data_IF_096538072122
#
_entry.id   IF_096538072122
#
_cell.length_a   1.000
_cell.length_b   1.000
_cell.length_c   1.000
_cell.angle_alpha   90.00
_cell.angle_beta   90.00
_cell.angle_gamma   90.00
#
_symmetry.space_group_name_H-M   'P 1'
#
loop_
_entity.id
_entity.type
_entity.pdbx_description
1 polymer ?
#
# COMPACT_ATOMS: atom_id res chain seq x y z
N UNK A 1 -60.62 -68.80 -8.17
CA UNK A 1 -59.72 -68.24 -8.07
C UNK A 1 -59.61 -67.43 -7.20
N UNK A 2 -57.83 -67.81 -5.91
CA UNK A 2 -58.17 -67.07 -5.13
C UNK A 2 -57.35 -65.52 -5.16
N UNK A 3 -57.21 -64.35 -4.80
CA UNK A 3 -56.92 -63.07 -4.89
C UNK A 3 -55.56 -63.33 -4.05
N UNK A 4 -54.45 -63.36 -4.90
CA UNK A 4 -53.22 -62.68 -3.83
C UNK A 4 -52.88 -61.69 -3.46
N UNK A 5 -52.95 -61.06 -2.44
CA UNK A 5 -53.21 -59.63 -1.79
C UNK A 5 -51.25 -59.71 -1.63
N UNK A 6 -50.34 -58.97 -2.52
CA UNK A 6 -49.31 -58.38 -2.64
C UNK A 6 -48.64 -57.53 -1.16
N UNK A 7 -48.63 -57.60 -0.40
CA UNK A 7 -48.27 -57.08 0.93
C UNK A 7 -46.81 -56.72 0.42
N UNK A 8 -46.18 -55.51 -0.36
CA UNK A 8 -44.98 -55.21 -0.87
C UNK A 8 -44.95 -54.40 0.09
N UNK A 9 -43.44 -54.94 1.40
CA UNK A 9 -43.22 -54.11 2.49
C UNK A 9 -42.76 -52.80 2.03
N UNK A 10 -42.96 -51.60 2.03
CA UNK A 10 -41.98 -50.10 1.55
C UNK A 10 -41.79 -49.84 2.96
N UNK A 11 -40.04 -49.77 2.89
CA UNK A 11 -39.38 -49.59 4.10
C UNK A 11 -39.81 -48.04 4.16
N UNK A 12 -40.30 -47.28 4.87
CA UNK A 12 -40.28 -46.03 5.57
C UNK A 12 -38.82 -45.25 5.37
N UNK A 13 -38.46 -44.58 4.61
CA UNK A 13 -37.24 -44.17 4.43
C UNK A 13 -37.41 -43.13 5.71
N UNK A 14 -36.51 -43.09 6.98
CA UNK A 14 -36.69 -41.97 7.47
C UNK A 14 -35.89 -40.89 7.19
N UNK A 15 -36.80 -39.85 7.25
CA UNK A 15 -35.98 -38.74 6.75
C UNK A 15 -35.51 -37.78 8.12
N UNK A 16 -33.60 -37.71 7.68
CA UNK A 16 -32.46 -37.14 8.85
C UNK A 16 -32.92 -35.96 8.48
N UNK A 17 -34.06 -35.11 9.52
CA UNK A 17 -33.78 -34.06 9.34
C UNK A 17 -32.75 -33.38 10.13
N UNK A 18 -32.51 -32.11 10.59
CA UNK A 18 -31.21 -31.55 11.11
C UNK A 18 -32.02 -30.98 12.10
N UNK A 19 -31.50 -31.35 13.28
CA UNK A 19 -31.91 -30.47 14.80
C UNK A 19 -31.97 -28.95 14.41
N UNK A 20 -32.95 -28.42 15.51
CA UNK A 20 -32.74 -26.02 15.45
C UNK A 20 -31.40 -26.19 16.25
N UNK A 21 -30.97 -27.15 17.18
CA UNK A 21 -29.97 -27.18 18.15
C UNK A 21 -28.14 -27.06 17.01
N UNK A 22 -28.07 -27.98 16.07
CA UNK A 22 -27.48 -28.23 15.43
C UNK A 22 -27.19 -27.24 14.27
N UNK A 23 -28.54 -26.78 14.31
CA UNK A 23 -28.04 -25.17 12.94
C UNK A 23 -27.70 -23.98 13.99
N UNK A 24 -27.96 -24.07 14.52
CA UNK A 24 -27.89 -22.47 15.93
C UNK A 24 -26.17 -22.60 16.53
N UNK A 25 -25.89 -24.27 16.15
CA UNK A 25 -24.28 -23.90 17.07
C UNK A 25 -23.50 -23.63 15.67
N UNK A 26 -24.03 -23.90 14.25
CA UNK A 26 -23.32 -23.91 12.69
C UNK A 26 -23.46 -22.11 12.57
N UNK A 27 -24.50 -21.78 12.98
CA UNK A 27 -24.41 -19.96 12.60
C UNK A 27 -23.17 -19.40 13.41
N UNK A 28 -23.54 -20.08 14.71
CA UNK A 28 -22.83 -19.30 15.84
C UNK A 28 -21.30 -19.19 15.22
N UNK A 29 -20.47 -20.21 15.21
CA UNK A 29 -19.29 -20.33 14.79
C UNK A 29 -19.14 -20.01 13.81
N UNK A 30 -19.75 -19.80 12.23
CA UNK A 30 -19.70 -19.01 11.51
C UNK A 30 -19.95 -17.36 11.75
N UNK A 31 -20.73 -17.20 12.46
CA UNK A 31 -20.27 -15.73 13.16
C UNK A 31 -19.20 -15.69 13.72
N UNK A 32 -18.44 -16.33 14.71
CA UNK A 32 -17.64 -16.11 15.01
C UNK A 32 -16.31 -15.86 13.87
N UNK A 33 -16.40 -16.85 13.53
CA UNK A 33 -14.94 -16.94 12.70
C UNK A 33 -14.90 -15.58 11.34
N UNK A 34 -16.03 -15.39 11.15
CA UNK A 34 -16.51 -14.31 10.09
C UNK A 34 -16.24 -12.85 10.82
N UNK A 35 -16.08 -12.84 12.15
CA UNK A 35 -16.03 -11.60 12.72
C UNK A 35 -14.02 -10.90 12.64
N UNK A 36 -13.65 -12.53 13.19
CA UNK A 36 -12.08 -12.58 13.48
C UNK A 36 -11.54 -11.94 12.10
N UNK A 37 -12.26 -12.69 10.98
CA UNK A 37 -11.54 -12.74 9.54
C UNK A 37 -11.62 -11.60 8.84
N UNK A 38 -12.91 -10.37 9.40
CA UNK A 38 -12.69 -9.16 8.65
C UNK A 38 -11.81 -8.39 9.44
N UNK A 39 -11.83 -8.53 10.41
CA UNK A 39 -10.77 -7.45 11.27
C UNK A 39 -9.33 -7.64 10.91
N UNK A 40 -9.00 -8.98 10.63
CA UNK A 40 -7.72 -9.14 10.07
C UNK A 40 -7.68 -8.63 8.18
N UNK A 41 -8.68 -8.79 7.69
CA UNK A 41 -8.23 -8.67 5.87
C UNK A 41 -8.25 -6.87 6.06
N UNK A 42 -8.89 -6.28 6.73
CA UNK A 42 -8.56 -4.66 6.87
C UNK A 42 -7.39 -4.42 7.01
N UNK A 43 -6.69 -5.53 7.76
CA UNK A 43 -5.23 -4.56 8.46
C UNK A 43 -4.27 -5.26 6.97
N UNK A 44 -4.43 -6.99 6.58
CA UNK A 44 -4.01 -7.13 5.41
C UNK A 44 -3.92 -5.94 3.89
N UNK A 45 -4.83 -5.66 3.67
CA UNK A 45 -5.10 -5.18 2.48
C UNK A 45 -4.33 -3.71 2.71
N UNK A 46 -4.48 -2.67 4.23
CA UNK A 46 -3.49 -1.90 4.58
C UNK A 46 -1.85 -2.26 4.09
N UNK A 47 -1.53 -3.54 4.71
CA UNK A 47 0.18 -3.95 4.21
C UNK A 47 0.26 -3.95 2.76
N UNK A 48 -0.41 -4.65 2.23
CA UNK A 48 -0.46 -4.78 0.93
C UNK A 48 -0.50 -3.45 0.05
N UNK A 49 -1.03 -2.39 0.19
CA UNK A 49 -0.71 -1.05 0.24
C UNK A 49 0.49 -0.67 0.72
N UNK A 50 0.74 -0.69 1.02
CA UNK A 50 2.36 -0.26 1.91
C UNK A 50 3.40 -0.72 1.28
N UNK A 51 3.45 -2.00 1.05
CA UNK A 51 4.20 -3.34 0.03
C UNK A 51 3.97 -2.28 -1.22
N UNK A 52 3.21 -1.97 -2.01
CA UNK A 52 2.92 -1.08 -3.52
C UNK A 52 4.12 0.27 -3.02
N UNK A 53 3.66 0.93 -2.18
CA UNK A 53 4.53 2.40 -1.42
C UNK A 53 5.91 1.90 -1.66
N UNK A 54 6.71 1.07 -1.01
CA UNK A 54 7.95 0.66 -1.02
C UNK A 54 8.64 0.12 -2.46
N UNK A 55 7.28 -0.25 -2.88
CA UNK A 55 8.06 -0.87 -4.56
C UNK A 55 8.13 0.83 -5.45
N UNK A 56 7.23 0.84 -5.39
CA UNK A 56 7.17 2.18 -5.96
C UNK A 56 8.38 3.24 -6.02
N UNK A 57 8.46 3.91 -4.68
CA UNK A 57 9.60 4.72 -4.07
C UNK A 57 10.68 3.79 -4.83
N UNK A 58 10.99 2.47 -4.62
CA UNK A 58 12.42 2.17 -5.33
C UNK A 58 12.16 2.08 -6.73
N UNK A 59 11.23 2.21 -7.01
CA UNK A 59 10.89 2.40 -9.00
C UNK A 59 11.44 3.75 -8.90
N UNK A 60 11.02 4.80 -8.57
CA UNK A 60 11.50 6.14 -8.41
C UNK A 60 12.95 6.20 -8.35
N UNK A 61 13.56 6.01 -7.27
CA UNK A 61 14.97 5.84 -6.87
C UNK A 61 15.61 5.05 -7.95
N UNK A 62 15.31 4.15 -8.33
CA UNK A 62 16.33 3.11 -9.62
C UNK A 62 16.42 4.38 -10.98
N UNK A 63 15.26 4.96 -10.90
CA UNK A 63 14.95 5.98 -12.22
C UNK A 63 15.80 7.38 -12.23
N UNK A 64 16.21 7.80 -10.59
CA UNK A 64 16.87 8.94 -10.47
C UNK A 64 18.50 8.49 -10.32
N UNK A 65 19.13 7.47 -10.15
CA UNK A 65 19.89 6.89 -10.46
C UNK A 65 20.58 6.34 -11.59
N UNK A 66 19.56 6.38 -12.49
CA UNK A 66 19.73 6.40 -14.04
C UNK A 66 19.70 7.75 -14.63
N UNK A 67 19.18 8.48 -13.74
CA UNK A 67 19.12 10.17 -14.51
C UNK A 67 20.90 10.68 -13.97
N UNK A 68 20.91 10.25 -12.46
CA UNK A 68 22.20 10.59 -12.56
C UNK A 68 23.41 10.06 -13.19
N UNK A 69 23.39 9.11 -13.19
CA UNK A 69 24.35 8.38 -14.18
C UNK A 69 24.60 8.76 -15.86
N UNK A 70 23.54 9.69 -16.14
CA UNK A 70 24.02 10.27 -17.54
C UNK A 70 23.94 11.55 -16.93
N UNK A 71 24.02 12.19 -15.60
CA UNK A 71 24.11 13.79 -15.27
C UNK A 71 25.29 13.83 -14.54
N UNK A 72 26.09 13.01 -14.56
CA UNK A 72 27.39 13.05 -14.03
C UNK A 72 27.63 12.99 -12.46
N UNK A 73 26.46 12.59 -11.97
CA UNK A 73 26.12 11.90 -10.30
C UNK A 73 25.13 12.99 -10.04
N UNK A 74 24.82 14.13 -10.75
CA UNK A 74 23.59 15.02 -10.33
C UNK A 74 21.99 14.55 -10.57
N UNK A 75 21.12 15.03 -9.79
CA UNK A 75 20.05 15.04 -9.58
C UNK A 75 18.90 15.77 -10.34
N UNK A 76 17.68 15.46 -10.25
CA UNK A 76 16.90 16.85 -11.00
C UNK A 76 16.39 17.90 -9.46
N UNK A 77 16.72 19.11 -9.94
CA UNK A 77 16.73 19.86 -8.76
C UNK A 77 15.29 20.18 -8.68
N UNK A 78 14.54 20.01 -7.38
CA UNK A 78 13.27 20.39 -6.99
C UNK A 78 13.19 20.98 -5.29
N UNK A 79 13.27 22.10 -5.06
CA UNK A 79 13.47 22.56 -3.92
C UNK A 79 12.59 23.05 -3.06
N UNK A 80 10.86 22.63 -3.15
CA UNK A 80 9.74 23.18 -2.93
C UNK A 80 9.16 23.11 -1.63
N UNK A 81 9.20 23.80 -0.47
CA UNK A 81 8.22 23.58 0.75
C UNK A 81 8.50 22.22 1.24
N UNK A 82 7.24 21.24 1.44
CA UNK A 82 6.92 20.28 1.69
C UNK A 82 6.77 19.27 0.62
N UNK A 83 7.92 19.40 -0.61
CA UNK A 83 8.16 18.42 -1.46
C UNK A 83 7.19 18.94 -2.81
N UNK A 84 7.48 18.21 -4.14
CA UNK A 84 6.79 18.01 -5.36
C UNK A 84 6.39 16.78 -5.50
N UNK A 85 5.23 16.59 -6.29
CA UNK A 85 4.34 15.24 -6.50
C UNK A 85 5.14 14.93 -7.69
N UNK A 86 5.87 13.37 -7.39
CA UNK A 86 6.71 12.27 -8.10
C UNK A 86 5.90 12.48 -9.18
N UNK A 87 4.56 11.63 -9.22
CA UNK A 87 4.10 11.05 -10.23
C UNK A 87 3.62 12.32 -11.38
N UNK A 88 4.13 13.38 -11.40
CA UNK A 88 3.60 14.38 -12.29
C UNK A 88 4.97 15.35 -13.06
N UNK A 89 5.48 15.92 -11.71
CA UNK A 89 6.84 17.07 -11.85
C UNK A 89 7.88 15.94 -12.52
N UNK A 90 8.12 15.30 -11.44
CA UNK A 90 9.35 14.21 -11.22
C UNK A 90 9.49 12.96 -12.41
N UNK A 91 8.27 12.77 -12.72
CA UNK A 91 7.72 12.11 -13.72
C UNK A 91 8.48 12.11 -15.32
N UNK A 92 8.47 13.70 -15.59
CA UNK A 92 8.63 14.26 -16.51
C UNK A 92 9.83 14.47 -16.25
N UNK A 93 11.01 14.93 -15.66
CA UNK A 93 12.38 15.26 -14.90
C UNK A 93 13.13 13.91 -15.43
N UNK A 94 12.40 12.66 -15.04
CA UNK A 94 12.86 11.49 -15.49
C UNK A 94 12.80 10.91 -16.04
N UNK A 95 11.53 11.42 -17.62
CA UNK A 95 11.60 10.83 -18.06
C UNK A 95 10.73 9.28 -18.03
N UNK A 96 9.98 9.21 -17.61
CA UNK A 96 9.04 7.79 -16.86
C UNK A 96 8.07 7.78 -17.93
N UNK A 97 8.04 6.43 -18.48
CA UNK A 97 6.91 6.01 -19.94
C UNK A 97 5.07 5.74 -18.56
N UNK A 98 5.55 5.41 -17.51
CA UNK A 98 4.39 5.25 -16.54
C UNK A 98 5.03 5.73 -15.10
N UNK A 99 4.50 6.75 -14.52
CA UNK A 99 4.15 7.32 -13.45
C UNK A 99 3.73 6.03 -11.97
N UNK A 100 4.61 5.75 -11.38
CA UNK A 100 3.68 5.27 -10.54
C UNK A 100 2.77 5.92 -9.15
N UNK A 101 1.60 5.93 -9.04
CA UNK A 101 0.50 6.77 -8.17
C UNK A 101 0.24 6.04 -6.84
N UNK A 102 0.03 6.48 -5.99
CA UNK A 102 -0.12 5.35 -4.85
C UNK A 102 -1.72 5.08 -5.15
N UNK A 103 -1.77 3.87 -4.56
CA UNK A 103 -3.21 3.51 -4.52
C UNK A 103 -4.64 3.43 -3.81
N UNK A 104 -4.12 4.31 -2.92
CA UNK A 104 -5.23 5.32 -2.09
C UNK A 104 -5.44 6.74 -2.35
N UNK A 105 -4.84 7.14 -3.23
CA UNK A 105 -4.79 8.82 -3.82
C UNK A 105 -6.44 9.14 -4.36
N UNK A 106 -7.28 7.87 -5.26
CA UNK A 106 -8.01 8.15 -5.61
C UNK A 106 -9.48 8.39 -4.33
N UNK A 107 -8.82 7.61 -3.07
CA UNK A 107 -9.82 8.06 -2.06
C UNK A 107 -9.40 8.93 -1.06
N UNK A 108 -8.25 8.73 -1.03
CA UNK A 108 -7.89 10.13 0.05
C UNK A 108 -6.74 10.50 -0.76
N UNK A 109 -6.70 11.60 -0.99
CA UNK A 109 -5.56 12.79 -1.40
C UNK A 109 -4.01 13.59 -1.15
N UNK A 110 -4.44 12.70 0.87
CA UNK A 110 -3.28 13.14 1.55
C UNK A 110 -2.44 12.11 1.64
N UNK A 111 -2.67 10.74 0.40
CA UNK A 111 -1.19 9.85 -0.17
C UNK A 111 -1.20 10.59 -1.46
N UNK A 112 0.27 10.51 -1.05
CA UNK A 112 0.99 10.81 -2.25
C UNK A 112 2.61 11.07 -1.98
N UNK A 113 3.31 10.11 -3.37
CA UNK A 113 4.53 10.34 -3.69
C UNK A 113 5.02 11.11 -3.72
N UNK A 114 6.18 12.03 -2.70
CA UNK A 114 7.00 13.39 -2.83
C UNK A 114 8.48 13.50 -2.76
N UNK A 115 8.48 14.60 -3.44
CA UNK A 115 10.36 14.53 -4.22
C UNK A 115 10.71 15.49 -3.74
N UNK A 116 12.20 15.55 -3.62
CA UNK A 116 12.71 17.08 -2.72
C UNK A 116 14.27 16.98 -3.14
N UNK A 117 14.77 17.85 -3.71
CA UNK A 117 16.22 17.44 -3.20
C UNK A 117 16.79 19.14 -2.96
N UNK A 118 18.20 19.15 -2.88
CA UNK A 118 18.96 20.07 -2.52
C UNK A 118 19.19 20.99 -3.42
N UNK A 119 19.67 21.98 -2.91
CA UNK A 119 20.48 23.33 -4.45
C UNK A 119 19.17 24.48 -4.37
N UNK A 120 19.65 25.16 -5.29
CA UNK A 120 18.54 26.24 -5.94
C UNK A 120 17.92 25.48 -6.83
N UNK A 121 16.73 26.51 -6.48
CA UNK A 121 15.30 26.07 -8.08
C UNK A 121 16.16 26.16 -9.24
N UNK A 122 15.95 24.98 -9.98
CA UNK A 122 16.38 24.72 -11.08
C UNK A 122 15.58 24.15 -11.88
N UNK A 123 14.13 24.00 -11.67
CA UNK A 123 13.32 23.01 -12.60
C UNK A 123 13.56 21.59 -13.01
N UNK A 124 13.96 21.00 -12.70
CA UNK A 124 14.23 19.49 -12.98
C UNK A 124 15.65 19.20 -13.26
N UNK A 125 16.72 20.53 -13.73
CA UNK A 125 17.97 20.82 -14.09
C UNK A 125 18.47 19.72 -12.97
N UNK A 126 19.80 19.34 -13.68
CA UNK A 126 20.20 17.81 -13.20
C UNK A 126 21.57 19.06 -12.18
N UNK A 127 21.50 19.42 -10.91
CA UNK A 127 22.00 20.05 -10.08
C UNK A 127 22.02 20.12 -9.14
N UNK A 128 21.20 19.25 -8.16
CA UNK A 128 20.90 18.32 -7.16
C UNK A 128 22.24 17.25 -6.52
N UNK A 129 22.71 17.29 -5.48
CA UNK A 129 23.32 16.43 -5.06
C UNK A 129 22.98 15.51 -4.10
N UNK A 130 22.05 15.42 -3.53
CA UNK A 130 21.16 14.87 -2.33
C UNK A 130 19.43 14.83 -2.84
N UNK A 131 18.82 14.22 -2.49
CA UNK A 131 17.66 13.68 -2.79
C UNK A 131 16.94 13.10 -1.45
N UNK A 132 15.86 13.44 -1.17
CA UNK A 132 14.95 12.23 -0.46
C UNK A 132 13.54 12.04 -1.46
N UNK A 133 13.07 11.04 -1.38
CA UNK A 133 11.74 10.71 -1.57
C UNK A 133 10.73 10.01 -0.23
N UNK A 134 9.61 10.19 -0.72
CA UNK A 134 8.94 9.52 0.76
C UNK A 134 7.50 9.43 0.40
N UNK A 135 6.88 8.58 1.13
CA UNK A 135 5.52 8.35 1.15
C UNK A 135 4.75 8.09 2.59
N UNK A 136 3.74 8.54 3.02
CA UNK A 136 2.65 8.56 3.73
C UNK A 136 2.34 6.46 3.86
N UNK A 137 2.41 6.12 5.33
CA UNK A 137 2.34 4.70 5.19
C UNK A 137 0.85 4.24 5.89
N UNK A 138 0.06 3.53 5.66
CA UNK A 138 -1.53 3.46 6.80
C UNK A 138 -0.99 2.16 8.04
N UNK A 139 0.05 1.82 8.01
CA UNK A 139 0.24 0.78 9.25
C UNK A 139 0.96 1.89 10.05
N UNK A 140 0.64 2.52 10.98
CA UNK A 140 1.20 3.36 11.64
C UNK A 140 1.78 2.93 12.97
N UNK A 141 2.84 2.92 13.22
CA UNK A 141 3.92 2.67 14.52
C UNK A 141 3.51 3.45 15.62
N UNK A 142 3.29 4.74 15.57
CA UNK A 142 2.65 5.53 16.67
C UNK A 142 1.32 6.32 16.47
N UNK A 143 0.60 6.01 17.48
CA UNK A 143 -0.88 6.41 17.43
C UNK A 143 -1.04 8.33 17.19
N UNK A 144 -0.05 9.20 17.49
CA UNK A 144 -0.34 10.27 17.26
C UNK A 144 0.57 11.12 16.43
N UNK A 145 1.32 10.23 15.76
CA UNK A 145 2.13 11.08 14.50
C UNK A 145 2.04 10.12 13.30
N UNK A 146 2.77 10.90 12.25
CA UNK A 146 2.25 10.77 10.43
C UNK A 146 3.34 9.41 10.79
N UNK A 147 3.76 8.33 9.96
CA UNK A 147 5.29 7.61 9.45
C UNK A 147 5.04 7.88 7.62
N UNK A 148 6.02 7.61 7.57
CA UNK A 148 6.45 7.75 6.38
C UNK A 148 7.47 6.48 6.18
N UNK A 149 7.72 6.82 4.83
CA UNK A 149 8.57 5.79 4.43
C UNK A 149 9.34 6.17 3.53
N UNK A 150 11.01 6.33 3.63
CA UNK A 150 11.73 7.35 3.21
C UNK A 150 12.58 6.49 2.18
N UNK A 151 13.06 7.20 1.64
CA UNK A 151 14.45 6.52 0.55
C UNK A 151 14.90 7.84 0.03
N UNK A 152 16.32 8.16 0.48
CA UNK A 152 17.40 8.88 0.36
C UNK A 152 18.10 8.31 -0.86
N UNK A 153 18.89 9.96 -1.50
CA UNK A 153 20.23 9.24 -1.83
C UNK A 153 21.44 8.72 -1.93
N UNK A 154 21.67 8.40 -0.57
CA UNK A 154 22.68 7.69 -0.25
C UNK A 154 22.44 6.22 0.02
N UNK A 155 21.62 5.27 -0.32
CA UNK A 155 21.08 4.26 -0.51
C UNK A 155 19.82 3.88 0.83
N UNK A 156 19.87 4.90 1.99
CA UNK A 156 19.07 4.72 3.02
C UNK A 156 17.67 4.50 2.64
N UNK A 157 17.00 3.70 3.07
CA UNK A 157 15.35 3.63 3.38
C UNK A 157 15.00 3.13 4.64
N UNK A 158 13.48 3.54 5.07
CA UNK A 158 13.40 3.12 6.24
C UNK A 158 11.93 3.98 7.13
N UNK A 159 11.72 3.87 7.65
CA UNK A 159 10.52 4.84 8.13
C UNK A 159 10.46 5.72 9.38
N UNK A 160 9.85 6.59 9.23
CA UNK A 160 10.25 7.54 10.31
C UNK A 160 8.96 7.86 10.76
N UNK A 161 9.07 8.30 11.98
CA UNK A 161 7.57 8.87 12.34
C UNK A 161 7.61 10.19 12.77
N UNK A 162 6.66 11.35 12.51
CA UNK A 162 7.32 12.98 12.48
C UNK A 162 5.98 13.34 12.12
N UNK A 163 5.78 14.53 13.13
CA UNK A 163 4.66 15.66 12.71
C UNK A 163 4.54 16.30 11.72
N UNK A 164 6.11 16.23 11.08
CA UNK A 164 6.20 17.24 9.52
C UNK A 164 6.96 16.31 8.90
N UNK A 165 6.75 16.65 7.67
CA UNK A 165 6.87 15.90 6.71
C UNK A 165 8.45 15.78 6.19
N UNK A 166 9.56 14.91 5.75
CA UNK A 166 10.85 15.13 5.40
C UNK A 166 11.40 16.62 4.63
N UNK A 167 12.71 17.28 4.68
CA UNK A 167 12.42 18.58 3.98
C UNK A 167 14.05 19.07 4.21
N UNK A 168 14.52 19.67 2.66
CA UNK A 168 15.51 20.26 1.76
C UNK A 168 16.67 18.94 1.16
N UNK A 169 15.92 18.25 1.20
CA UNK A 169 16.69 16.94 0.36
C UNK A 169 17.81 16.41 1.38
N UNK A 170 17.39 16.84 2.48
CA UNK A 170 18.61 15.98 3.52
C UNK A 170 17.57 14.56 3.82
N UNK A 171 18.76 13.48 3.98
CA UNK A 171 18.66 11.96 4.42
C UNK A 171 18.05 12.59 5.86
N UNK A 172 16.73 12.31 6.22
CA UNK A 172 16.15 11.89 7.43
C UNK A 172 16.75 11.11 8.47
N UNK A 173 17.02 9.98 8.08
CA UNK A 173 17.71 8.60 8.10
C UNK A 173 19.26 8.65 8.72
#
# INVERSE_FOLDING_TARGET
MPLKLDVSGQAMKKNLGFTLVELLVVISIIGILAAIALVSFTSSQKQARDTVRRSDTKQYQLALENFANKSGGLYPQRPDGPGVLAWDTLCEDLVLTTCPQDPRYAKDLSFVYQYQSNGSISNGTAVATSYVIWAKIENVTATTATTYWIVCSNGKSGEKTSGIPPAGGACPL
#
